data_IF_051285662786
#
_entry.id   IF_051285662786
#
_cell.length_a   1.000
_cell.length_b   1.000
_cell.length_c   1.000
_cell.angle_alpha   90.00
_cell.angle_beta   90.00
_cell.angle_gamma   90.00
#
_symmetry.space_group_name_H-M   'P 1'
#
loop_
_entity.id
_entity.type
_entity.pdbx_description
1 polymer ?
#
# COMPACT_ATOMS: atom_id res chain seq x y z
N UNK A 1 3.71 -16.52 4.63
CA UNK A 1 4.89 -16.49 4.21
C UNK A 1 5.00 -15.91 2.68
N UNK A 2 6.00 -14.81 2.52
CA UNK A 2 5.34 -14.21 1.14
C UNK A 2 6.46 -15.01 0.18
N UNK A 3 5.65 -15.19 -0.82
CA UNK A 3 6.55 -15.52 -2.51
C UNK A 3 7.44 -14.70 -2.99
N UNK A 4 7.97 -15.34 -3.92
CA UNK A 4 8.75 -14.44 -4.91
C UNK A 4 7.56 -13.72 -5.87
N UNK A 5 6.86 -14.52 -6.24
CA UNK A 5 5.91 -14.00 -6.64
C UNK A 5 4.51 -13.01 -6.87
N UNK A 6 4.14 -13.30 -5.17
CA UNK A 6 3.19 -12.26 -4.56
C UNK A 6 4.16 -10.89 -4.33
N UNK A 7 5.37 -10.98 -4.42
CA UNK A 7 6.44 -9.41 -4.26
C UNK A 7 6.57 -8.84 -5.79
N UNK A 8 6.46 -9.54 -6.51
CA UNK A 8 6.54 -8.93 -8.08
C UNK A 8 5.13 -8.69 -8.34
N UNK A 9 4.01 -9.14 -8.21
CA UNK A 9 2.79 -8.82 -8.46
C UNK A 9 2.58 -7.71 -7.49
N UNK A 10 3.11 -7.29 -6.10
CA UNK A 10 2.86 -6.21 -5.16
C UNK A 10 3.68 -4.74 -5.98
N UNK A 11 5.11 -5.13 -6.58
CA UNK A 11 6.06 -4.21 -7.41
C UNK A 11 5.15 -3.89 -8.78
N UNK A 12 4.81 -4.80 -9.33
CA UNK A 12 3.84 -4.41 -10.14
C UNK A 12 2.74 -3.75 -10.06
N UNK A 13 1.79 -4.13 -9.26
CA UNK A 13 0.81 -2.76 -8.44
C UNK A 13 0.98 -1.87 -8.48
N UNK A 14 2.04 -1.55 -7.45
CA UNK A 14 2.52 -0.45 -6.93
C UNK A 14 3.30 0.91 -8.30
N UNK A 15 4.14 0.29 -9.18
CA UNK A 15 4.96 0.64 -9.95
C UNK A 15 4.12 1.01 -11.43
N UNK A 16 3.09 0.11 -11.64
CA UNK A 16 2.43 0.20 -13.28
C UNK A 16 1.33 1.27 -13.13
N UNK A 17 0.58 1.49 -12.07
CA UNK A 17 -0.42 1.84 -11.64
C UNK A 17 -0.77 3.23 -12.50
N UNK A 18 -2.39 4.12 -12.28
CA UNK A 18 -2.72 4.88 -12.78
C UNK A 18 -1.48 6.26 -12.07
N UNK A 19 -1.30 6.30 -10.79
CA UNK A 19 -0.32 6.93 -10.71
C UNK A 19 1.02 6.12 -10.57
N UNK A 20 1.79 6.65 -10.93
CA UNK A 20 3.24 5.98 -11.02
C UNK A 20 4.24 6.55 -9.89
N UNK A 21 4.56 5.76 -8.96
CA UNK A 21 5.70 6.69 -8.10
C UNK A 21 7.35 6.60 -8.48
N UNK A 22 8.06 7.33 -7.83
CA UNK A 22 9.64 7.59 -8.23
C UNK A 22 10.37 6.47 -7.08
N UNK A 23 9.77 5.82 -5.68
CA UNK A 23 9.93 4.97 -5.48
C UNK A 23 9.05 4.53 -4.38
N UNK A 24 9.17 3.55 -3.47
CA UNK A 24 8.85 3.12 -3.04
C UNK A 24 9.49 3.52 -1.07
N UNK A 25 8.58 3.90 -0.14
CA UNK A 25 8.78 3.67 0.91
C UNK A 25 7.76 2.98 2.23
N UNK A 26 8.44 1.55 2.43
CA UNK A 26 7.57 0.48 3.00
C UNK A 26 7.72 0.84 4.60
N UNK A 27 7.28 0.99 5.61
CA UNK A 27 7.14 1.63 7.01
C UNK A 27 6.25 -0.48 7.61
N UNK A 28 6.94 -1.15 7.96
CA UNK A 28 6.49 -2.44 8.41
C UNK A 28 6.77 -3.05 9.90
N UNK A 29 5.80 -3.70 9.79
CA UNK A 29 5.56 -4.50 11.34
C UNK A 29 6.83 -5.66 11.41
N UNK A 30 7.39 -5.81 12.37
CA UNK A 30 8.60 -6.69 12.52
C UNK A 30 8.27 -8.02 11.73
N UNK A 31 7.19 -8.84 11.63
CA UNK A 31 6.95 -10.34 11.15
C UNK A 31 7.00 -10.56 9.82
N UNK A 32 6.01 -8.86 9.25
CA UNK A 32 6.46 -9.05 7.75
C UNK A 32 7.55 -8.11 7.18
N UNK A 33 8.49 -7.71 7.60
CA UNK A 33 9.66 -7.47 7.28
C UNK A 33 11.30 -9.12 7.53
N UNK A 34 10.63 -9.94 8.58
CA UNK A 34 10.90 -10.70 8.83
C UNK A 34 10.89 -11.44 7.43
N UNK A 35 9.09 -11.88 6.76
CA UNK A 35 9.15 -12.53 6.12
C UNK A 35 9.74 -11.92 4.41
N UNK A 36 9.97 -10.66 4.32
CA UNK A 36 10.21 -10.31 3.04
C UNK A 36 11.65 -10.69 2.95
N UNK A 37 12.61 -10.37 4.05
CA UNK A 37 13.81 -11.39 3.67
C UNK A 37 13.95 -12.55 4.01
N UNK A 38 13.16 -13.35 3.91
CA UNK A 38 13.36 -14.64 3.73
C UNK A 38 12.66 -15.35 2.58
N UNK A 39 12.26 -14.21 1.51
CA UNK A 39 12.22 -14.51 0.21
C UNK A 39 13.01 -15.61 -0.43
N UNK A 40 12.88 -16.39 -1.12
CA UNK A 40 13.78 -17.49 -1.51
C UNK A 40 13.88 -16.25 -3.20
N UNK A 41 15.27 -15.81 -3.31
CA UNK A 41 15.87 -14.77 -5.20
C UNK A 41 16.56 -15.95 -5.32
N UNK A 42 16.60 -17.50 -5.40
CA UNK A 42 17.98 -17.83 -6.21
C UNK A 42 17.85 -18.58 -7.43
N UNK A 43 16.43 -17.79 -8.02
CA UNK A 43 16.05 -18.10 -9.22
C UNK A 43 16.32 -17.22 -9.83
N UNK A 44 16.35 -15.49 -9.47
CA UNK A 44 15.99 -14.18 -9.97
C UNK A 44 17.69 -13.41 -9.50
N UNK A 45 18.70 -13.53 -10.23
CA UNK A 45 20.15 -13.28 -9.46
C UNK A 45 19.99 -11.48 -10.09
N UNK A 46 19.04 -11.59 -10.61
CA UNK A 46 18.81 -9.62 -11.06
C UNK A 46 18.40 -8.86 -9.37
N UNK A 47 17.96 -9.09 -9.00
CA UNK A 47 16.92 -8.27 -7.72
C UNK A 47 18.54 -8.56 -6.09
N UNK A 48 18.78 -7.31 -6.41
CA UNK A 48 19.65 -6.72 -5.55
C UNK A 48 19.02 -6.54 -4.20
N UNK A 49 19.64 -7.13 -2.81
CA UNK A 49 19.46 -6.85 -2.02
C UNK A 49 20.43 -5.98 -0.90
N UNK A 50 20.28 -4.89 -0.64
CA UNK A 50 20.94 -4.16 -0.07
C UNK A 50 21.09 -3.32 1.16
N UNK A 51 21.65 -2.28 1.61
CA UNK A 51 21.56 -1.52 2.51
C UNK A 51 21.44 -0.23 1.55
N UNK A 52 20.92 1.26 1.89
CA UNK A 52 21.53 2.30 1.16
C UNK A 52 20.83 3.48 2.05
N UNK A 53 21.40 4.76 2.10
CA UNK A 53 21.00 5.80 2.73
C UNK A 53 20.56 6.55 1.68
N UNK A 54 19.21 6.78 1.80
CA UNK A 54 18.08 7.07 1.01
C UNK A 54 17.93 8.50 0.75
N UNK A 55 17.07 9.05 -0.13
CA UNK A 55 17.12 10.84 0.06
C UNK A 55 16.48 11.32 1.43
N UNK A 56 15.80 10.75 2.13
CA UNK A 56 14.89 11.31 3.63
C UNK A 56 16.13 11.35 4.74
N UNK A 57 17.62 10.51 4.52
CA UNK A 57 18.64 10.40 5.40
C UNK A 57 18.49 9.26 6.13
N UNK A 58 17.64 8.11 6.03
CA UNK A 58 17.72 7.14 6.37
C UNK A 58 18.41 5.86 5.93
N UNK A 59 19.12 5.11 6.97
CA UNK A 59 19.27 3.48 6.28
C UNK A 59 18.27 2.25 6.38
N UNK A 60 18.54 2.08 4.78
CA UNK A 60 17.09 1.57 4.59
C UNK A 60 17.85 0.52 4.06
N UNK A 61 16.84 -0.88 4.20
CA UNK A 61 17.09 -2.21 3.13
C UNK A 61 16.39 -2.22 2.20
N UNK A 62 17.17 -1.98 0.68
CA UNK A 62 16.45 -1.49 0.02
C UNK A 62 16.38 -3.01 -1.37
N UNK A 63 15.17 -3.54 -1.90
CA UNK A 63 15.32 -4.71 -2.69
C UNK A 63 15.11 -3.95 -4.23
N UNK A 64 16.33 -4.03 -5.11
CA UNK A 64 15.98 -3.57 -6.37
C UNK A 64 14.99 -4.45 -7.30
N UNK A 65 14.33 -4.34 -8.02
CA UNK A 65 13.49 -4.66 -9.30
C UNK A 65 13.23 -4.37 -10.65
N UNK A 66 12.95 -4.74 -11.96
CA UNK A 66 12.99 -4.14 -12.81
C UNK A 66 11.26 -3.41 -12.97
N UNK A 67 10.71 -2.95 -11.74
CA UNK A 67 10.05 -2.46 -12.01
C UNK A 67 10.06 -1.21 -11.41
N UNK A 68 11.48 -0.86 -9.96
CA UNK A 68 11.59 0.03 -9.07
C UNK A 68 12.03 -0.11 -8.13
N UNK A 69 12.87 0.94 -7.18
CA UNK A 69 13.11 0.42 -5.79
C UNK A 69 12.48 0.43 -4.71
N UNK A 70 12.19 -0.89 -3.26
CA UNK A 70 11.40 -0.74 -2.35
C UNK A 70 12.37 -0.63 -1.18
N UNK A 71 12.22 0.42 -0.44
CA UNK A 71 13.16 0.92 1.06
C UNK A 71 12.75 0.29 1.75
N UNK A 72 12.75 -0.67 2.55
CA UNK A 72 12.04 -1.48 3.96
C UNK A 72 12.80 -0.18 4.97
N UNK A 73 12.11 0.03 6.11
CA UNK A 73 12.33 0.23 7.60
C UNK A 73 10.96 -0.24 8.31
N UNK A 74 11.77 -0.71 9.69
CA UNK A 74 11.11 -1.40 10.68
C UNK A 74 10.78 0.18 11.01
N UNK A 75 8.98 -0.16 11.82
CA UNK A 75 8.13 0.60 11.98
C UNK A 75 7.51 -0.17 13.54
N UNK A 76 8.02 0.54 14.78
CA UNK A 76 7.30 -0.09 15.91
C UNK A 76 6.14 0.47 16.35
N UNK A 77 5.32 1.09 15.81
CA UNK A 77 4.39 1.83 16.39
C UNK A 77 3.42 0.77 15.75
N UNK A 78 3.33 -0.43 14.16
CA UNK A 78 2.58 -1.09 13.79
C UNK A 78 3.02 -2.32 15.00
N UNK A 79 4.19 -2.83 15.32
CA UNK A 79 4.11 -3.88 16.14
C UNK A 79 3.12 -3.27 18.01
N UNK A 80 3.12 -2.18 18.09
CA UNK A 80 2.36 -1.69 19.25
C UNK A 80 0.81 -1.72 19.05
N UNK A 81 0.32 -1.16 17.93
CA UNK A 81 -0.72 -1.29 17.56
C UNK A 81 -1.33 -2.27 16.84
N UNK A 82 -0.81 -3.67 16.97
CA UNK A 82 -0.43 -5.25 16.89
C UNK A 82 -1.18 -5.56 15.06
N UNK A 83 -0.18 -4.41 14.46
CA UNK A 83 0.22 -4.92 12.87
C UNK A 83 1.41 -5.41 12.14
N UNK A 84 1.96 -6.60 13.41
CA UNK A 84 3.43 -6.55 13.29
C UNK A 84 3.21 -7.70 12.02
N UNK A 85 2.24 -8.15 11.24
CA UNK A 85 2.44 -8.85 9.79
C UNK A 85 1.90 -7.54 8.73
N UNK A 86 1.85 -6.57 8.91
CA UNK A 86 1.66 -5.71 7.79
C UNK A 86 2.53 -4.63 7.60
N UNK A 87 2.36 -3.84 6.64
CA UNK A 87 3.30 -2.90 5.81
C UNK A 87 2.80 -1.73 5.21
N UNK A 88 2.73 -0.27 5.54
CA UNK A 88 2.37 0.57 4.87
C UNK A 88 3.12 1.01 3.80
N UNK A 89 2.90 0.90 2.40
CA UNK A 89 4.02 1.52 1.24
C UNK A 89 3.21 2.82 0.62
N UNK A 90 4.36 3.60 0.78
CA UNK A 90 3.86 5.05 0.11
C UNK A 90 4.76 5.23 -0.94
N UNK A 91 4.24 5.77 -2.18
CA UNK A 91 5.24 6.86 -3.24
C UNK A 91 5.72 7.91 -2.27
N UNK A 92 7.33 8.36 -2.68
CA UNK A 92 7.93 9.24 -2.42
C UNK A 92 7.63 10.66 -2.62
N UNK A 93 7.50 10.60 -3.99
CA UNK A 93 6.82 11.85 -5.13
C UNK A 93 5.45 12.08 -4.76
N UNK A 94 4.67 11.19 -4.04
CA UNK A 94 3.26 11.41 -3.34
C UNK A 94 3.14 11.80 -1.98
N UNK A 95 3.66 12.00 -1.21
CA UNK A 95 4.01 12.14 0.35
C UNK A 95 3.83 14.02 -0.07
N UNK A 96 2.56 14.33 0.40
CA UNK A 96 2.63 15.53 0.36
C UNK A 96 2.36 16.26 1.84
N UNK A 97 3.62 17.09 2.17
CA UNK A 97 3.15 17.93 3.77
C UNK A 97 2.25 18.96 3.36
N UNK A 98 0.71 18.81 4.28
CA UNK A 98 -0.13 19.49 4.32
C UNK A 98 0.53 20.35 5.79
N UNK A 99 1.21 21.65 5.58
CA UNK A 99 0.65 22.78 6.67
C UNK A 99 -0.22 23.78 6.24
N UNK A 100 -1.37 23.43 7.21
CA UNK A 100 -2.40 24.44 7.60
C UNK A 100 -2.31 25.13 8.81
N UNK A 101 -1.60 26.52 8.16
CA UNK A 101 -1.94 27.64 9.50
C UNK A 101 -2.98 28.60 9.00
N UNK A 102 -4.08 27.79 10.21
CA UNK A 102 -5.17 28.39 10.83
C UNK A 102 -4.85 29.22 11.54
N UNK A 103 -4.53 30.71 11.41
CA UNK A 103 -4.62 31.78 12.32
C UNK A 103 -6.48 31.99 12.63
N UNK A 104 -6.56 31.13 13.72
CA UNK A 104 -8.05 32.03 14.21
C UNK A 104 -6.78 32.59 15.56
N UNK A 105 -6.74 34.05 15.77
CA UNK A 105 -6.95 34.88 16.55
C UNK A 105 -7.83 34.84 17.23
N UNK A 106 -7.77 34.71 18.41
CA UNK A 106 -8.68 34.49 19.68
C UNK A 106 -7.95 35.27 20.61
N UNK A 107 -8.41 36.59 20.45
CA UNK A 107 -7.93 37.64 21.72
C UNK A 107 -9.06 37.51 22.98
N UNK A 108 -8.51 36.73 23.89
CA UNK A 108 -9.45 36.62 25.22
C UNK A 108 -8.86 38.20 25.94
N UNK A 109 -9.42 39.47 26.38
CA UNK A 109 -8.80 40.46 27.55
C UNK A 109 -9.25 39.72 28.71
N UNK A 110 -8.25 39.43 29.80
CA UNK A 110 -8.42 38.75 30.95
C UNK A 110 -8.61 39.90 31.85
N UNK A 111 -9.58 39.78 32.54
CA UNK A 111 -9.85 40.87 33.76
C UNK A 111 -8.77 40.91 34.15
N UNK A 112 -7.99 42.39 34.47
CA UNK A 112 -6.96 42.11 35.91
C UNK A 112 -4.93 42.61 35.00
N UNK A 113 -5.35 42.21 33.92
CA UNK A 113 -3.99 42.22 33.32
C UNK A 113 -3.18 42.46 32.17
N UNK A 114 -2.10 43.49 31.28
CA UNK A 114 -2.06 43.99 30.24
C UNK A 114 -1.24 42.58 29.25
N UNK A 115 -1.96 41.37 29.20
CA UNK A 115 -1.33 40.46 28.37
C UNK A 115 -2.52 39.70 27.63
N UNK A 116 -2.23 40.00 26.09
CA UNK A 116 -3.18 39.49 25.12
C UNK A 116 -2.54 38.00 24.87
N UNK A 117 -2.59 36.69 25.35
CA UNK A 117 -2.82 35.67 24.65
C UNK A 117 -3.42 35.48 23.67
N UNK A 118 -2.54 34.91 22.26
CA UNK A 118 -2.62 34.88 20.95
C UNK A 118 -2.36 33.24 21.38
N UNK A 119 -3.17 32.68 20.79
CA UNK A 119 -2.98 30.70 20.57
C UNK A 119 -3.09 30.50 19.15
N UNK A 120 -1.42 29.98 18.27
CA UNK A 120 -1.89 29.84 16.97
C UNK A 120 -2.32 28.25 16.63
N UNK A 121 -2.96 27.48 16.45
CA UNK A 121 -3.54 25.83 16.03
C UNK A 121 -3.06 25.59 14.46
N UNK A 122 -1.40 25.24 14.66
CA UNK A 122 -1.13 24.92 13.67
C UNK A 122 -0.98 23.32 13.20
N UNK A 123 -1.74 22.86 11.91
CA UNK A 123 -1.69 21.47 11.59
C UNK A 123 -0.96 20.80 10.85
N UNK A 124 -0.03 20.20 11.02
CA UNK A 124 0.98 19.69 10.37
C UNK A 124 0.64 18.16 10.30
N UNK A 125 0.32 18.02 9.23
CA UNK A 125 0.29 16.42 8.44
C UNK A 125 0.91 15.91 7.06
N UNK A 126 0.98 14.92 6.85
CA UNK A 126 1.29 14.24 5.69
C UNK A 126 -0.13 13.72 5.24
N UNK A 127 -0.12 14.15 3.77
CA UNK A 127 -1.12 13.87 2.98
C UNK A 127 -0.61 13.03 1.92
N UNK A 128 -1.29 11.95 1.67
CA UNK A 128 -1.15 10.86 0.69
C UNK A 128 -1.76 11.66 -0.38
N UNK A 129 -0.78 11.75 -1.62
CA UNK A 129 -1.54 12.09 -2.91
C UNK A 129 -1.77 10.58 -4.20
N UNK A 130 -2.91 10.85 -4.85
CA UNK A 130 -2.89 9.77 -5.71
C UNK A 130 -3.60 8.36 -5.26
N UNK A 131 -3.36 8.05 -6.43
CA UNK A 131 -4.11 6.11 -5.83
C UNK A 131 -2.78 4.97 -5.88
N UNK A 132 -1.67 5.45 -5.53
CA UNK A 132 -0.29 4.88 -5.36
C UNK A 132 0.45 4.14 -4.31
N UNK A 133 -0.57 4.46 -3.13
CA UNK A 133 -0.25 4.41 -2.04
C UNK A 133 -1.33 2.64 -1.15
N UNK A 134 -0.46 2.02 -0.71
CA UNK A 134 -0.73 1.01 -0.76
C UNK A 134 -1.14 0.68 1.06
N UNK A 135 -1.60 -0.57 1.44
CA UNK A 135 -2.05 -1.26 2.81
C UNK A 135 -1.84 -2.08 2.45
N UNK A 136 -0.63 -3.17 2.79
CA UNK A 136 -0.51 -4.23 3.04
C UNK A 136 -1.35 -4.94 4.28
N UNK A 137 -2.34 -5.49 4.21
CA UNK A 137 -2.23 -5.78 5.72
C UNK A 137 -2.49 -7.66 5.88
N UNK A 138 -1.20 -7.96 6.71
CA UNK A 138 -1.04 -9.09 6.86
C UNK A 138 -1.94 -10.03 7.93
N UNK A 139 -2.28 -9.07 8.74
CA UNK A 139 -3.37 -9.95 9.95
C UNK A 139 -4.61 -10.68 9.35
N UNK A 140 -5.31 -10.92 8.12
CA UNK A 140 -6.03 -11.38 7.92
C UNK A 140 -7.44 -11.37 8.11
N UNK A 141 -7.46 -9.40 9.27
CA UNK A 141 -8.47 -8.92 9.18
C UNK A 141 -9.62 -8.09 7.98
N UNK A 142 -10.83 -8.10 7.54
CA UNK A 142 -11.17 -7.70 6.77
C UNK A 142 -10.59 -6.16 6.28
N UNK A 143 -10.83 -5.70 4.70
CA UNK A 143 -10.12 -4.86 4.63
C UNK A 143 -11.28 -3.43 4.85
N UNK A 144 -10.84 -1.89 5.82
CA UNK A 144 -11.39 -0.91 6.12
C UNK A 144 -12.67 -0.87 5.12
N UNK A 145 -13.42 -0.03 5.80
CA UNK A 145 -14.65 0.64 4.69
C UNK A 145 -14.52 1.14 3.99
N UNK A 146 -15.32 0.91 2.75
CA UNK A 146 -14.48 1.78 1.50
C UNK A 146 -13.33 1.69 1.10
N UNK A 147 -12.24 1.20 1.22
CA UNK A 147 -11.26 0.84 0.68
C UNK A 147 -11.65 -0.33 -0.48
N UNK A 148 -10.67 -0.24 -1.37
CA UNK A 148 -10.33 -1.26 -2.49
C UNK A 148 -10.07 -2.62 -1.81
N UNK A 149 -10.38 -3.55 -1.85
CA UNK A 149 -9.73 -4.77 -0.96
C UNK A 149 -9.35 -6.16 -2.61
N UNK A 150 -7.41 -5.83 -1.94
CA UNK A 150 -6.65 -6.85 -3.01
C UNK A 150 -6.43 -8.35 -2.75
N UNK A 151 -6.83 -9.20 -3.56
CA UNK A 151 -6.60 -10.67 -3.29
C UNK A 151 -5.77 -11.12 -3.81
N UNK A 152 -4.45 -12.06 -3.30
CA UNK A 152 -3.74 -12.76 -4.61
C UNK A 152 -4.78 -14.28 -4.34
N UNK A 153 -4.79 -14.24 -5.69
CA UNK A 153 -5.43 -15.39 -6.05
C UNK A 153 -4.42 -16.49 -6.81
N UNK A 154 -4.00 -17.60 -5.96
CA UNK A 154 -2.68 -18.79 -6.07
C UNK A 154 -3.47 -19.82 -5.87
N UNK A 155 -4.46 -20.15 -7.01
CA UNK A 155 -5.82 -21.00 -7.46
C UNK A 155 -5.63 -21.43 -8.75
N UNK A 156 -5.86 -22.81 -9.13
CA UNK A 156 -6.30 -23.07 -10.55
C UNK A 156 -7.22 -22.85 -10.66
N UNK A 157 -8.92 -23.17 -9.78
CA UNK A 157 -10.24 -22.78 -9.60
C UNK A 157 -10.63 -21.70 -9.19
N UNK A 158 -11.76 -21.47 -9.72
CA UNK A 158 -12.21 -19.88 -9.15
C UNK A 158 -12.61 -20.16 -7.91
N UNK A 159 -12.28 -18.57 -7.66
CA UNK A 159 -13.12 -18.16 -6.44
C UNK A 159 -14.57 -18.34 -6.16
N UNK A 160 -15.58 -19.15 -4.96
CA UNK A 160 -16.05 -19.95 -4.35
C UNK A 160 -16.31 -19.26 -2.96
N UNK A 161 -17.81 -19.63 -2.82
CA UNK A 161 -18.40 -19.59 -1.40
C UNK A 161 -17.87 -18.37 -1.11
N UNK A 162 -17.05 -18.63 0.73
CA UNK A 162 -16.51 -17.30 1.67
C UNK A 162 -15.79 -16.70 0.43
N UNK A 163 -14.94 -17.32 -0.43
CA UNK A 163 -13.55 -16.62 -1.28
C UNK A 163 -14.23 -16.00 -2.10
N UNK A 164 -15.74 -16.13 -2.64
CA UNK A 164 -16.29 -14.98 -3.50
C UNK A 164 -16.73 -13.55 -3.18
N UNK A 165 -16.35 -12.55 -3.00
CA UNK A 165 -16.65 -11.84 -2.49
C UNK A 165 -16.90 -10.13 -3.51
N UNK A 166 -18.16 -10.18 -3.69
CA UNK A 166 -18.77 -8.55 -4.42
C UNK A 166 -17.65 -7.31 -4.40
N UNK A 167 -17.67 -7.02 -4.77
CA UNK A 167 -15.99 -6.01 -5.56
C UNK A 167 -15.01 -5.83 -5.22
N UNK A 168 -14.11 -7.07 -4.60
CA UNK A 168 -12.97 -7.08 -4.40
C UNK A 168 -12.51 -7.55 -5.86
N UNK A 169 -11.03 -7.02 -5.62
CA UNK A 169 -10.30 -7.50 -7.14
C UNK A 169 -9.28 -8.58 -6.57
N UNK A 170 -9.16 -9.57 -7.55
CA UNK A 170 -8.43 -10.74 -7.49
C UNK A 170 -7.04 -10.82 -8.10
N UNK A 171 -6.06 -10.61 -7.65
CA UNK A 171 -4.68 -10.35 -8.87
C UNK A 171 -4.51 -12.23 -9.22
N UNK A 172 -4.56 -12.42 -10.16
CA UNK A 172 -4.35 -13.92 -10.66
C UNK A 172 -2.68 -14.44 -10.47
N UNK A 173 -2.48 -15.45 -10.03
CA UNK A 173 -0.81 -15.75 -9.97
C UNK A 173 -0.87 -17.33 -10.69
N UNK A 174 -2.03 -17.92 -10.83
CA UNK A 174 -2.39 -19.02 -11.88
C UNK A 174 -3.41 -18.97 -12.74
N UNK A 175 -3.38 -19.48 -13.59
CA UNK A 175 -4.54 -19.44 -14.73
C UNK A 175 -5.19 -20.18 -13.95
N UNK A 176 -6.69 -19.72 -14.48
CA UNK A 176 -7.79 -19.94 -13.59
C UNK A 176 -8.92 -20.21 -14.51
N UNK A 177 -10.04 -20.28 -14.16
CA UNK A 177 -11.41 -20.33 -15.11
C UNK A 177 -12.13 -19.78 -14.55
N UNK A 178 -12.46 -18.17 -15.01
CA UNK A 178 -13.60 -17.77 -13.85
C UNK A 178 -14.81 -17.35 -14.88
N UNK A 179 -15.57 -18.62 -13.97
CA UNK A 179 -17.02 -18.57 -15.40
C UNK A 179 -17.00 -19.03 -16.60
N UNK A 180 -16.99 -17.82 -17.46
CA UNK A 180 -17.21 -18.39 -18.87
C UNK A 180 -15.72 -17.71 -19.21
N UNK A 181 -14.85 -16.82 -18.78
CA UNK A 181 -13.57 -16.12 -19.27
C UNK A 181 -12.18 -17.08 -18.27
N UNK A 182 -11.53 -17.04 -19.76
CA UNK A 182 -9.83 -17.51 -19.04
C UNK A 182 -9.27 -16.65 -18.04
N UNK A 183 -9.01 -16.59 -17.28
CA UNK A 183 -8.01 -15.56 -16.58
C UNK A 183 -6.72 -16.07 -16.68
N UNK A 184 -5.56 -15.17 -17.08
CA UNK A 184 -3.95 -15.51 -17.04
C UNK A 184 -3.69 -14.54 -15.97
N UNK A 185 -2.54 -15.33 -15.35
CA UNK A 185 -1.11 -15.01 -14.84
C UNK A 185 -1.03 -13.60 -14.42
N UNK A 186 -0.94 -12.53 -13.99
CA UNK A 186 -1.02 -11.18 -14.31
C UNK A 186 -2.24 -10.62 -14.57
N UNK A 187 -3.03 -11.11 -14.64
CA UNK A 187 -4.61 -10.56 -14.81
C UNK A 187 -4.69 -9.84 -13.41
N UNK A 188 -6.28 -8.70 -13.76
CA UNK A 188 -6.92 -8.34 -12.67
C UNK A 188 -8.24 -8.67 -12.68
N UNK A 189 -9.04 -9.08 -12.12
CA UNK A 189 -10.67 -9.65 -12.19
C UNK A 189 -11.33 -9.25 -11.18
N UNK A 190 -12.86 -8.74 -11.35
CA UNK A 190 -13.13 -7.83 -10.21
C UNK A 190 -14.57 -8.69 -10.11
N UNK A 191 -15.28 -9.19 -9.38
CA UNK A 191 -16.85 -9.76 -9.28
C UNK A 191 -17.61 -9.01 -8.71
N UNK A 192 -18.91 -8.46 -9.78
CA UNK A 192 -19.91 -7.76 -9.42
C UNK A 192 -20.70 -7.90 -9.09
N UNK A 193 -21.46 -9.06 -8.39
CA UNK A 193 -21.96 -10.23 -8.07
C UNK A 193 -22.83 -11.29 -8.90
N UNK A 194 -22.46 -10.91 -10.13
CA UNK A 194 -23.04 -11.69 -10.90
C UNK A 194 -22.09 -11.88 -11.86
N UNK A 195 -21.28 -11.38 -12.78
CA UNK A 195 -20.41 -11.33 -14.04
C UNK A 195 -18.76 -10.98 -13.37
N UNK A 196 -17.67 -11.32 -14.24
CA UNK A 196 -16.43 -10.90 -14.03
C UNK A 196 -16.19 -10.58 -14.92
N UNK A 197 -15.68 -9.18 -14.02
CA UNK A 197 -15.08 -7.84 -15.25
C UNK A 197 -13.60 -7.85 -15.07
N UNK A 198 -12.91 -7.97 -16.31
CA UNK A 198 -11.34 -7.81 -16.34
C UNK A 198 -11.12 -6.55 -15.65
N UNK A 199 -10.34 -5.93 -15.03
CA UNK A 199 -9.98 -4.97 -15.19
C UNK A 199 -8.73 -4.39 -15.66
N UNK A 200 -8.53 -3.31 -16.51
CA UNK A 200 -7.26 -2.94 -16.86
C UNK A 200 -6.52 -1.92 -15.81
N UNK A 201 -5.24 -2.11 -15.22
CA UNK A 201 -5.07 -1.83 -14.25
C UNK A 201 -4.40 -0.02 -14.33
N UNK A 202 -4.40 0.56 -15.54
CA UNK A 202 -4.62 1.69 -15.84
C UNK A 202 -5.98 2.83 -14.77
N UNK A 203 -7.03 2.16 -14.76
CA UNK A 203 -8.24 2.92 -14.33
C UNK A 203 -8.65 1.84 -12.51
N UNK A 204 -7.72 1.09 -11.89
CA UNK A 204 -7.74 0.60 -10.58
C UNK A 204 -7.78 2.23 -9.80
N UNK A 205 -8.80 2.75 -9.04
CA UNK A 205 -8.95 3.41 -7.84
C UNK A 205 -9.77 4.81 -8.35
N UNK A 206 -10.25 4.80 -9.64
CA UNK A 206 -11.42 5.44 -10.57
C UNK A 206 -12.61 5.00 -9.95
N UNK A 207 -13.38 5.42 -9.02
CA UNK A 207 -14.67 5.23 -8.40
C UNK A 207 -15.24 5.61 -9.92
N UNK A 208 -15.79 4.25 -10.59
CA UNK A 208 -17.27 4.83 -11.59
C UNK A 208 -18.00 5.68 -10.98
N UNK A 209 -18.48 6.76 -11.48
CA UNK A 209 -19.71 7.43 -11.04
C UNK A 209 -20.78 6.71 -11.80
#
# INVERSE_FOLDING_TARGET
>A
MWTYREFIALAKMFYCGADKPEGAICLCGKNFLENIQCIDFSSHPEIQIGIKHNSLGWDVHNIHTAFGDFEFIYEPTLDDIGYSNSCGIFGLNRLVHYQRVSEHKESERVEGHEANRESVIVWDAMGLKGACHIFVNGEGTPAAANAVDYVYWDSEAAPAAEALVKDRVYIILKNCKLGTNNAIAGEYWQYDGANWKKLQFENLGEKTA
#
